data_IF_662342875609
#
_entry.id   IF_662342875609
#
_cell.length_a   1.000
_cell.length_b   1.000
_cell.length_c   1.000
_cell.angle_alpha   90.00
_cell.angle_beta   90.00
_cell.angle_gamma   90.00
#
_symmetry.space_group_name_H-M   'P 1'
#
loop_
_entity.id
_entity.type
_entity.pdbx_description
1 polymer ?
#
# COMPACT_ATOMS: atom_id res chain seq x y z
N UNK A 1 27.48 40.17 44.22
CA UNK A 1 26.27 40.48 43.35
C UNK A 1 27.05 39.32 42.03
N UNK A 2 26.42 38.33 41.54
CA UNK A 2 27.00 38.00 40.45
C UNK A 2 26.58 38.19 39.33
N UNK A 3 25.51 39.33 39.04
CA UNK A 3 25.41 39.24 37.76
C UNK A 3 24.67 40.78 38.14
N UNK A 4 24.49 41.87 37.28
CA UNK A 4 24.49 43.16 37.47
C UNK A 4 22.71 43.54 36.59
N UNK A 5 22.94 42.87 35.19
CA UNK A 5 21.56 42.88 34.65
C UNK A 5 20.76 40.79 34.67
N UNK A 6 19.72 41.34 34.47
CA UNK A 6 19.12 40.24 34.42
C UNK A 6 18.08 39.95 32.65
N UNK A 7 18.30 39.34 31.86
CA UNK A 7 17.55 38.78 31.26
C UNK A 7 15.93 38.46 31.16
N UNK A 8 15.26 38.76 30.46
CA UNK A 8 13.45 38.54 30.52
C UNK A 8 13.39 37.07 29.79
N UNK A 9 14.60 36.56 29.01
CA UNK A 9 14.10 35.44 28.69
C UNK A 9 15.53 34.66 29.16
N UNK A 10 15.21 32.99 28.71
CA UNK A 10 16.03 32.08 29.20
C UNK A 10 17.01 31.50 27.44
N UNK A 11 16.56 31.90 26.76
CA UNK A 11 16.49 31.38 25.38
C UNK A 11 15.59 32.03 23.93
N UNK A 12 16.68 32.60 23.19
CA UNK A 12 16.03 33.57 22.03
C UNK A 12 15.33 32.65 20.80
N UNK A 13 13.95 32.70 20.56
CA UNK A 13 13.47 31.97 19.85
C UNK A 13 13.53 33.45 18.54
N UNK A 14 13.99 32.80 17.54
CA UNK A 14 13.97 33.91 16.42
C UNK A 14 13.25 33.07 14.87
N UNK A 15 12.23 33.23 14.62
CA UNK A 15 11.08 33.00 13.45
C UNK A 15 11.45 33.18 12.12
N UNK A 16 12.23 32.41 11.33
CA UNK A 16 13.07 31.81 10.44
C UNK A 16 11.80 32.31 9.25
N UNK A 17 12.17 33.47 8.26
CA UNK A 17 11.51 33.42 6.95
C UNK A 17 12.12 33.95 5.84
N UNK A 18 12.27 32.91 5.02
CA UNK A 18 13.00 32.44 3.68
C UNK A 18 12.99 33.45 2.91
N UNK A 19 13.46 34.65 3.01
CA UNK A 19 13.92 35.69 1.99
C UNK A 19 13.55 37.00 2.50
N UNK A 20 13.42 36.66 3.80
CA UNK A 20 12.60 38.00 5.25
C UNK A 20 14.11 38.16 5.77
N UNK A 21 13.71 39.55 6.47
CA UNK A 21 14.65 39.81 7.52
C UNK A 21 13.66 38.85 8.82
N UNK A 22 14.57 38.28 9.41
CA UNK A 22 14.08 37.50 10.58
C UNK A 22 14.49 38.34 11.79
N UNK A 23 13.57 38.42 13.18
CA UNK A 23 14.16 39.48 13.64
C UNK A 23 13.34 38.32 15.26
N UNK A 24 14.19 39.21 16.48
CA UNK A 24 13.64 38.89 18.04
C UNK A 24 14.14 39.65 18.63
N UNK A 25 12.86 40.24 19.67
CA UNK A 25 13.50 40.81 21.04
C UNK A 25 13.58 39.88 22.03
N UNK A 26 14.46 40.79 22.70
CA UNK A 26 14.64 40.67 24.11
C UNK A 26 15.10 41.80 25.52
N UNK A 27 14.83 41.58 27.04
CA UNK A 27 14.76 43.10 27.13
C UNK A 27 16.04 42.42 28.79
N UNK A 28 16.80 43.37 28.81
CA UNK A 28 17.25 43.33 30.13
C UNK A 28 16.92 44.20 30.56
N UNK A 29 17.28 43.85 32.11
CA UNK A 29 17.14 44.30 33.54
C UNK A 29 17.80 44.85 34.71
N UNK A 30 18.31 45.92 34.44
CA UNK A 30 19.23 46.40 35.94
C UNK A 30 18.89 46.46 36.99
N UNK A 31 19.64 45.40 37.79
CA UNK A 31 19.42 44.98 39.05
C UNK A 31 19.81 45.70 40.60
N UNK A 32 20.72 47.13 40.18
CA UNK A 32 20.97 48.22 40.70
C UNK A 32 19.75 49.12 41.29
N UNK A 33 19.85 49.37 42.69
CA UNK A 33 18.65 50.16 43.23
C UNK A 33 19.42 51.40 42.68
N UNK A 34 20.80 52.17 43.03
CA UNK A 34 21.33 53.13 42.77
C UNK A 34 21.92 53.57 41.76
N UNK A 35 22.65 52.85 40.77
CA UNK A 35 23.65 52.87 39.94
C UNK A 35 23.20 52.40 38.07
N UNK A 36 23.25 53.41 37.31
CA UNK A 36 23.10 52.63 36.13
C UNK A 36 24.51 52.11 35.67
N UNK A 37 23.90 50.99 34.92
CA UNK A 37 24.76 50.04 34.31
C UNK A 37 25.10 49.89 32.86
N UNK A 38 26.50 50.35 32.51
CA UNK A 38 26.65 49.83 31.36
C UNK A 38 26.95 48.62 30.75
N UNK A 39 26.21 47.92 29.50
CA UNK A 39 26.05 46.94 28.86
C UNK A 39 26.72 46.77 27.60
N UNK A 40 27.37 45.52 27.69
CA UNK A 40 28.02 44.77 25.89
C UNK A 40 27.12 43.90 26.09
N UNK A 41 26.56 43.91 24.30
CA UNK A 41 25.74 42.83 23.87
C UNK A 41 26.49 42.40 22.69
N UNK A 42 26.65 40.65 22.52
CA UNK A 42 27.51 40.65 21.13
C UNK A 42 26.68 39.12 20.94
N UNK A 43 27.33 38.76 19.77
CA UNK A 43 26.89 36.94 19.49
C UNK A 43 28.01 36.59 19.29
N UNK A 44 27.85 35.20 19.18
CA UNK A 44 29.27 34.40 18.74
C UNK A 44 29.29 34.33 17.35
N UNK A 45 28.13 34.25 16.67
CA UNK A 45 28.92 34.56 14.68
C UNK A 45 28.18 36.14 14.38
N UNK A 46 28.61 37.12 14.65
CA UNK A 46 28.24 37.93 14.14
C UNK A 46 28.53 38.52 13.03
N UNK A 47 28.81 37.65 11.90
CA UNK A 47 28.52 37.54 10.71
C UNK A 47 27.16 37.22 10.24
N UNK A 48 26.58 36.18 11.06
CA UNK A 48 25.01 36.13 10.82
C UNK A 48 24.20 36.66 11.55
N UNK A 49 24.58 37.39 12.72
CA UNK A 49 23.62 38.00 13.46
C UNK A 49 23.84 39.14 13.66
N UNK A 50 22.98 40.49 13.51
CA UNK A 50 23.19 41.51 13.78
C UNK A 50 22.47 42.44 15.03
N UNK A 51 22.67 43.37 16.32
CA UNK A 51 21.88 43.92 17.25
C UNK A 51 22.00 45.14 16.87
N UNK A 52 20.41 45.55 16.89
CA UNK A 52 20.17 46.91 17.07
C UNK A 52 21.08 48.25 17.69
N UNK A 53 21.36 47.83 19.13
CA UNK A 53 22.62 48.19 19.42
C UNK A 53 23.34 47.89 20.29
N UNK A 54 24.48 47.32 20.33
CA UNK A 54 25.55 46.71 20.80
C UNK A 54 26.19 47.05 22.39
N UNK A 55 25.74 48.37 22.47
CA UNK A 55 26.10 49.31 23.37
C UNK A 55 24.58 50.13 24.38
N UNK A 56 24.72 49.93 25.51
CA UNK A 56 23.77 50.77 26.31
C UNK A 56 24.16 50.94 27.60
N UNK A 57 23.33 52.01 28.34
CA UNK A 57 23.14 52.47 29.42
C UNK A 57 21.96 52.49 30.32
N UNK A 58 21.76 51.04 30.99
CA UNK A 58 20.33 50.93 31.77
C UNK A 58 20.09 51.66 33.12
N UNK A 59 19.38 52.62 33.55
CA UNK A 59 19.07 53.26 34.92
C UNK A 59 18.44 52.13 35.78
N UNK A 60 18.93 52.53 36.59
CA UNK A 60 18.77 52.15 38.41
C UNK A 60 17.20 51.37 37.98
N UNK A 61 17.01 50.28 38.49
CA UNK A 61 15.74 49.25 38.44
C UNK A 61 14.87 49.61 36.96
N UNK A 62 15.86 49.51 35.39
CA UNK A 62 14.82 49.89 34.78
C UNK A 62 15.03 49.00 33.49
N UNK A 63 14.20 49.07 32.61
CA UNK A 63 14.68 47.75 31.51
C UNK A 63 14.86 48.15 30.19
N UNK A 64 15.74 48.04 28.90
CA UNK A 64 15.89 48.23 27.39
C UNK A 64 15.85 46.94 26.77
N UNK A 65 15.17 47.26 25.94
CA UNK A 65 14.78 46.33 24.85
C UNK A 65 16.15 46.16 24.12
N UNK A 66 16.43 45.29 23.28
CA UNK A 66 17.01 44.78 22.21
C UNK A 66 16.45 43.98 21.01
N UNK A 67 17.00 44.31 19.82
CA UNK A 67 16.72 43.41 18.66
C UNK A 67 17.68 42.72 18.34
N UNK A 68 17.47 41.86 17.73
CA UNK A 68 18.65 40.63 17.11
C UNK A 68 17.77 40.54 15.76
N UNK A 69 18.65 40.51 14.89
CA UNK A 69 18.32 40.53 13.39
C UNK A 69 19.20 39.48 12.91
N UNK A 70 18.90 38.67 11.85
CA UNK A 70 19.39 37.86 10.87
C UNK A 70 20.19 38.84 9.50
N UNK A 71 21.40 38.96 9.75
CA UNK A 71 21.81 39.94 8.68
C UNK A 71 22.03 39.36 7.16
N UNK A 72 21.73 38.60 6.94
CA UNK A 72 21.45 38.11 5.71
C UNK A 72 20.38 37.30 5.07
N UNK A 73 19.78 37.54 3.76
CA UNK A 73 19.16 36.39 3.82
C UNK A 73 19.55 34.88 3.05
N UNK A 74 19.45 34.42 4.66
CA UNK A 74 20.63 33.27 4.16
C UNK A 74 19.58 32.29 3.35
N UNK A 75 19.53 31.81 2.76
CA UNK A 75 19.09 30.11 2.29
C UNK A 75 20.62 29.01 1.48
N UNK A 76 20.50 28.05 2.68
CA UNK A 76 19.72 27.55 3.56
C UNK A 76 19.73 28.27 5.16
N UNK A 77 18.67 28.15 6.17
CA UNK A 77 18.78 28.75 7.53
C UNK A 77 19.68 28.45 7.94
N UNK A 78 20.54 29.54 8.74
CA UNK A 78 22.09 29.34 9.53
C UNK A 78 22.11 28.17 11.02
N UNK A 79 21.97 27.09 11.12
CA UNK A 79 21.72 26.50 11.81
C UNK A 79 23.39 26.10 12.54
N UNK A 80 23.56 25.89 13.52
CA UNK A 80 24.44 25.42 14.11
C UNK A 80 24.55 24.67 15.50
N UNK A 81 25.45 23.93 15.78
CA UNK A 81 25.91 22.94 16.82
C UNK A 81 27.04 23.09 17.17
N UNK A 82 27.06 23.48 18.48
CA UNK A 82 26.33 24.09 19.89
C UNK A 82 25.47 25.41 19.14
N UNK A 83 24.91 25.71 19.58
CA UNK A 83 23.33 27.12 19.54
C UNK A 83 24.50 28.07 19.41
N UNK A 84 24.67 29.28 19.11
CA UNK A 84 24.54 29.97 19.15
C UNK A 84 24.34 31.57 19.71
N UNK A 85 25.14 31.90 20.87
CA UNK A 85 24.27 32.82 21.69
C UNK A 85 24.57 34.15 21.52
N UNK A 86 23.85 34.89 22.55
CA UNK A 86 24.14 36.48 22.74
C UNK A 86 24.39 36.05 24.26
N UNK A 87 25.83 36.90 24.06
CA UNK A 87 26.83 37.55 25.35
C UNK A 87 26.41 38.38 26.44
N UNK A 88 25.84 39.11 27.00
CA UNK A 88 25.82 40.03 27.87
C UNK A 88 26.97 40.07 28.78
N UNK A 89 27.59 41.26 28.79
CA UNK A 89 28.34 41.40 30.02
C UNK A 89 27.94 43.00 29.85
N UNK A 90 28.59 43.49 31.26
CA UNK A 90 27.72 44.60 31.73
C UNK A 90 29.18 45.41 32.84
N UNK A 91 29.04 46.65 33.15
CA UNK A 91 29.81 47.20 34.32
C UNK A 91 28.89 48.12 35.15
N UNK A 92 29.37 48.80 36.43
CA UNK A 92 28.28 49.44 36.96
C UNK A 92 29.09 51.16 36.31
N UNK A 93 28.32 51.91 36.27
CA UNK A 93 28.98 53.12 35.75
C UNK A 93 28.54 54.57 36.77
N UNK A 94 29.18 55.25 37.85
CA UNK A 94 29.22 55.99 38.71
C UNK A 94 28.82 56.98 38.17
N UNK A 95 29.61 57.45 36.86
CA UNK A 95 28.83 58.72 36.22
C UNK A 95 27.56 59.18 35.52
N UNK A 96 26.79 57.95 35.29
CA UNK A 96 25.87 57.85 34.41
C UNK A 96 26.03 58.64 33.16
N UNK A 97 27.47 58.63 32.32
CA UNK A 97 27.36 59.55 31.13
C UNK A 97 28.48 58.79 30.33
N UNK A 98 28.42 58.22 29.51
CA UNK A 98 29.50 57.38 28.66
C UNK A 98 29.02 57.66 27.23
N UNK A 99 29.66 58.38 26.16
CA UNK A 99 29.54 58.01 24.92
C UNK A 99 30.01 56.77 24.42
N UNK A 100 29.05 56.35 22.86
CA UNK A 100 29.01 55.07 22.54
C UNK A 100 30.82 54.56 22.05
N UNK A 101 31.32 55.78 22.10
CA UNK A 101 33.13 55.08 21.99
C UNK A 101 33.89 55.08 23.29
N UNK A 102 32.94 55.68 24.38
CA UNK A 102 33.60 55.38 25.53
C UNK A 102 33.36 54.09 25.90
N UNK A 103 32.16 53.34 25.71
CA UNK A 103 31.41 51.90 26.14
C UNK A 103 32.14 51.14 25.57
N UNK A 104 32.80 51.11 23.64
CA UNK A 104 33.00 50.54 23.27
C UNK A 104 34.88 50.09 23.79
N UNK A 105 35.48 51.45 24.23
CA UNK A 105 36.70 50.93 24.96
C UNK A 105 37.08 50.97 25.98
N UNK A 106 35.62 50.64 27.14
CA UNK A 106 35.18 50.08 28.24
C UNK A 106 35.40 48.23 28.15
N UNK A 107 34.48 48.05 27.16
CA UNK A 107 34.15 46.90 27.01
C UNK A 107 35.51 45.76 26.20
N UNK A 108 36.10 46.53 25.41
CA UNK A 108 37.55 45.91 24.87
C UNK A 108 38.10 45.78 25.73
N UNK A 109 38.60 46.12 26.75
CA UNK A 109 39.23 45.82 27.90
C UNK A 109 38.92 44.46 28.63
N UNK A 110 39.67 43.81 28.56
CA UNK A 110 39.33 42.46 30.33
C UNK A 110 39.73 42.85 31.10
N UNK A 111 38.77 42.65 31.89
CA UNK A 111 39.02 42.98 33.89
C UNK A 111 38.41 42.70 34.65
N UNK A 112 38.34 42.65 35.82
CA UNK A 112 37.36 42.08 37.02
C UNK A 112 36.04 42.65 37.50
N UNK A 113 35.74 44.04 36.63
CA UNK A 113 35.04 44.91 36.65
C UNK A 113 33.83 44.22 35.75
N UNK A 114 34.22 43.92 35.05
CA UNK A 114 33.39 43.15 33.63
C UNK A 114 32.46 42.09 34.12
N UNK A 115 31.16 42.44 34.25
CA UNK A 115 30.49 40.67 34.61
C UNK A 115 30.01 40.34 33.04
N UNK A 116 29.90 39.26 33.40
CA UNK A 116 29.56 37.97 32.08
C UNK A 116 27.65 37.70 32.72
N UNK A 117 27.00 38.97 32.79
CA UNK A 117 25.90 38.61 32.85
C UNK A 117 24.73 37.46 32.48
N UNK A 118 24.64 37.30 31.21
CA UNK A 118 23.75 35.95 30.32
C UNK A 118 24.64 35.67 29.20
N UNK A 119 24.90 33.88 28.94
CA UNK A 119 24.73 33.76 27.76
C UNK A 119 23.36 33.34 27.29
N UNK A 120 22.49 33.62 26.46
CA UNK A 120 21.18 33.48 25.99
C UNK A 120 21.42 32.52 24.68
N UNK A 121 21.20 31.25 24.86
CA UNK A 121 21.08 30.92 23.08
C UNK A 121 20.19 31.14 22.05
N UNK A 122 20.84 31.14 20.76
CA UNK A 122 19.55 31.47 19.67
C UNK A 122 18.71 30.49 18.99
N UNK A 123 17.71 29.72 18.91
CA UNK A 123 17.17 28.87 18.30
C UNK A 123 16.00 29.75 17.09
N UNK A 124 16.32 29.04 15.85
CA UNK A 124 15.59 29.32 15.17
C UNK A 124 14.65 28.12 14.81
N UNK A 125 13.29 29.15 14.58
CA UNK A 125 12.14 28.83 14.85
C UNK A 125 11.01 28.49 13.89
N UNK A 126 10.00 27.83 13.23
CA UNK A 126 9.25 28.07 12.28
C UNK A 126 9.22 26.88 11.49
N UNK A 127 8.17 26.91 10.45
CA UNK A 127 8.03 25.48 9.18
C UNK A 127 9.15 25.65 8.62
N UNK A 128 9.71 26.44 7.94
CA UNK A 128 10.86 26.21 7.13
C UNK A 128 12.05 25.83 7.21
N UNK A 129 12.34 25.82 8.99
CA UNK A 129 13.20 25.30 9.79
C UNK A 129 13.34 24.11 9.74
N UNK A 130 11.96 23.74 9.77
CA UNK A 130 11.55 22.13 10.03
C UNK A 130 11.79 21.41 8.49
N UNK A 131 11.05 21.95 7.79
CA UNK A 131 11.53 21.67 6.18
C UNK A 131 13.03 21.57 6.14
N UNK A 132 13.25 22.35 6.11
CA UNK A 132 15.12 22.36 6.15
C UNK A 132 15.36 20.86 6.74
N UNK A 133 15.51 21.22 7.89
CA UNK A 133 15.95 19.53 9.09
C UNK A 133 15.12 18.38 8.03
N UNK A 134 14.20 18.17 8.14
CA UNK A 134 13.30 17.50 7.11
C UNK A 134 14.26 16.70 6.04
N UNK A 135 14.57 17.77 4.99
CA UNK A 135 15.61 17.46 4.14
C UNK A 135 16.54 17.29 4.16
N UNK A 136 17.45 17.74 5.48
CA UNK A 136 18.53 17.38 5.44
C UNK A 136 19.41 16.11 5.66
N UNK A 137 19.76 15.17 4.85
CA UNK A 137 20.79 14.38 5.02
C UNK A 137 21.76 13.87 6.14
N UNK A 138 21.96 15.45 6.61
CA UNK A 138 23.70 15.38 7.26
C UNK A 138 23.70 15.69 8.31
N UNK A 139 22.90 16.05 9.05
CA UNK A 139 22.36 16.74 10.28
C UNK A 139 21.87 15.36 11.40
N UNK A 140 23.07 15.22 11.78
CA UNK A 140 23.02 14.24 13.11
C UNK A 140 22.33 14.66 14.16
N UNK A 141 22.03 16.21 14.30
CA UNK A 141 21.68 16.56 15.55
C UNK A 141 20.52 17.00 15.62
N UNK A 142 19.20 16.82 14.50
CA UNK A 142 18.06 16.78 14.23
C UNK A 142 17.37 16.71 15.49
N UNK A 143 17.30 15.74 16.18
CA UNK A 143 16.62 15.59 17.36
C UNK A 143 16.84 16.70 18.61
N UNK A 144 17.62 17.22 18.65
CA UNK A 144 17.48 18.37 19.34
C UNK A 144 17.32 19.27 19.07
N UNK A 145 17.24 19.60 17.53
CA UNK A 145 17.07 21.13 17.09
C UNK A 145 15.57 21.02 16.55
N UNK A 146 14.70 19.90 16.44
CA UNK A 146 13.38 19.61 15.79
C UNK A 146 12.62 20.67 17.26
N UNK A 147 12.33 19.75 18.15
CA UNK A 147 11.32 20.32 19.04
C UNK A 147 11.27 21.84 19.51
N UNK A 148 12.56 22.59 19.50
CA UNK A 148 12.76 23.87 19.42
C UNK A 148 12.22 24.52 18.36
N UNK A 149 12.54 23.78 17.17
CA UNK A 149 12.07 24.49 15.57
C UNK A 149 10.32 24.34 15.55
N UNK A 150 9.58 23.68 15.90
CA UNK A 150 8.19 23.36 16.28
C UNK A 150 7.93 23.73 17.04
N UNK A 151 8.45 24.84 18.45
CA UNK A 151 7.79 25.27 19.33
C UNK A 151 7.32 26.61 18.86
N UNK A 152 7.14 27.32 18.09
CA UNK A 152 6.58 28.39 17.07
C UNK A 152 5.42 28.04 16.22
N UNK A 153 5.15 26.45 15.83
CA UNK A 153 4.01 26.23 14.90
C UNK A 153 2.68 25.91 15.08
N UNK A 154 1.59 26.18 14.39
CA UNK A 154 0.74 26.31 15.09
C UNK A 154 -0.11 24.72 14.01
N UNK A 155 -0.90 24.56 14.42
CA UNK A 155 -1.63 23.05 14.28
C UNK A 155 -1.64 22.74 12.99
N UNK A 156 -1.97 24.13 12.26
CA UNK A 156 -1.95 24.04 10.51
C UNK A 156 -0.85 23.60 10.12
N UNK A 157 0.07 24.20 11.00
CA UNK A 157 1.60 23.77 10.32
C UNK A 157 1.96 22.91 10.72
N UNK A 158 1.77 22.15 11.82
CA UNK A 158 1.73 21.14 12.51
C UNK A 158 1.91 19.77 11.18
N UNK A 159 0.86 19.78 11.03
CA UNK A 159 -0.28 19.19 10.13
C UNK A 159 0.28 19.05 8.63
N UNK A 160 0.70 20.22 8.00
CA UNK A 160 1.57 20.09 6.63
C UNK A 160 2.99 19.53 6.85
N UNK A 161 3.79 20.21 8.06
CA UNK A 161 4.89 19.66 8.20
C UNK A 161 4.67 17.81 8.68
N UNK A 162 3.74 17.32 9.25
CA UNK A 162 3.99 15.85 9.43
C UNK A 162 4.12 15.17 7.91
N UNK A 163 2.46 15.76 7.03
CA UNK A 163 2.63 15.76 5.46
C UNK A 163 3.85 15.25 4.78
N UNK A 164 4.57 16.32 5.06
CA UNK A 164 5.66 16.68 4.57
C UNK A 164 7.11 15.64 5.09
N UNK A 165 6.95 15.30 6.35
CA UNK A 165 8.06 14.36 6.60
C UNK A 165 7.51 12.97 6.49
N UNK A 166 6.12 12.63 6.31
CA UNK A 166 5.88 10.96 6.09
C UNK A 166 6.08 10.98 4.59
N UNK A 167 6.27 11.88 3.52
CA UNK A 167 6.73 11.64 1.98
C UNK A 167 8.22 11.55 2.15
N UNK A 168 8.57 12.23 3.48
CA UNK A 168 10.24 12.22 2.85
C UNK A 168 10.72 10.87 3.82
N UNK A 169 9.89 9.98 4.52
CA UNK A 169 9.77 8.85 5.18
C UNK A 169 10.57 9.04 6.61
N UNK A 170 10.69 10.10 7.17
CA UNK A 170 10.99 10.77 8.48
C UNK A 170 10.59 10.17 9.99
N UNK A 171 10.74 8.93 10.09
CA UNK A 171 10.04 8.16 10.97
C UNK A 171 9.89 9.47 12.72
N UNK A 172 11.26 9.76 12.36
CA UNK A 172 11.66 10.27 13.86
C UNK A 172 10.70 11.69 13.82
N UNK A 173 11.15 12.50 13.07
CA UNK A 173 10.44 13.57 12.93
C UNK A 173 8.79 13.36 12.78
N UNK A 174 8.19 12.22 12.13
CA UNK A 174 6.61 11.62 12.38
C UNK A 174 6.44 11.74 13.46
N UNK A 175 6.93 11.08 14.98
CA UNK A 175 6.95 11.11 16.16
C UNK A 175 6.71 12.33 16.80
N UNK A 176 7.84 13.21 16.86
CA UNK A 176 7.89 14.31 17.16
C UNK A 176 6.99 15.42 16.97
N UNK A 177 6.63 14.69 15.54
CA UNK A 177 5.44 16.01 15.06
C UNK A 177 3.88 15.70 15.65
N UNK A 178 3.72 14.09 16.00
CA UNK A 178 2.94 13.70 16.57
C UNK A 178 2.83 14.11 17.91
N UNK A 179 3.20 14.04 18.79
CA UNK A 179 4.34 14.87 20.33
C UNK A 179 3.64 15.75 20.42
N UNK A 180 4.03 16.85 19.49
CA UNK A 180 3.58 18.25 19.21
C UNK A 180 2.31 18.67 19.05
N UNK A 181 1.37 17.27 18.40
CA UNK A 181 -0.10 17.79 18.73
C UNK A 181 -0.41 17.77 17.54
N UNK A 182 0.45 16.97 16.18
CA UNK A 182 0.17 16.85 14.56
C UNK A 182 -1.38 15.98 14.77
N UNK A 183 -2.18 16.35 14.09
CA UNK A 183 -3.14 15.45 13.95
C UNK A 183 -2.86 14.42 12.78
N UNK A 184 -2.66 13.50 13.10
CA UNK A 184 -2.65 12.12 11.67
C UNK A 184 -3.30 12.10 11.04
N UNK A 185 -5.04 12.26 11.18
CA UNK A 185 -5.61 11.68 10.55
C UNK A 185 -6.31 12.99 9.46
N UNK A 186 -5.28 13.69 9.36
CA UNK A 186 -5.51 15.14 8.51
C UNK A 186 -4.97 14.34 7.34
N UNK A 187 -5.38 14.77 5.72
CA UNK A 187 -5.26 14.67 4.51
C UNK A 187 -5.00 16.24 4.47
N UNK A 188 -3.89 16.40 3.42
CA UNK A 188 -3.01 17.30 2.77
C UNK A 188 -4.30 18.02 1.76
N UNK A 189 -3.73 18.74 0.68
CA UNK A 189 -4.39 19.39 -0.19
C UNK A 189 -4.79 18.58 -1.40
N UNK A 190 -4.14 17.53 -1.64
CA UNK A 190 -4.44 16.56 -2.97
C UNK A 190 -5.10 15.27 -2.17
N UNK A 191 -5.17 15.50 -1.14
CA UNK A 191 -6.25 15.07 -0.81
C UNK A 191 -5.80 13.37 -0.10
N UNK A 192 -4.09 12.90 0.14
CA UNK A 192 -3.62 11.91 0.66
C UNK A 192 -3.69 12.25 2.49
N UNK A 193 -3.87 10.86 2.60
CA UNK A 193 -3.39 10.81 3.72
C UNK A 193 -2.24 10.68 4.95
N UNK A 194 -2.17 11.11 5.42
CA UNK A 194 0.02 11.14 6.06
C UNK A 194 0.15 9.31 5.97
N UNK A 195 -0.28 8.72 6.16
CA UNK A 195 -0.34 7.35 5.75
C UNK A 195 -0.28 6.61 4.54
N UNK A 196 -0.95 7.58 3.46
CA UNK A 196 -0.72 7.40 1.81
C UNK A 196 0.70 7.72 1.48
N UNK A 197 0.86 9.01 2.23
CA UNK A 197 2.45 9.44 1.75
C UNK A 197 3.38 8.66 2.42
N UNK A 198 3.56 8.07 3.66
CA UNK A 198 4.78 7.32 4.42
C UNK A 198 4.69 6.18 3.11
N UNK A 199 3.34 5.37 2.54
CA UNK A 199 3.25 4.21 1.92
C UNK A 199 4.01 4.56 0.80
N UNK A 200 3.90 5.59 -0.06
CA UNK A 200 4.29 5.92 -0.98
C UNK A 200 6.03 6.16 -0.98
N UNK A 201 6.53 6.65 0.28
CA UNK A 201 7.35 6.86 0.67
C UNK A 201 8.75 5.76 0.94
N UNK A 202 7.91 4.35 0.79
CA UNK A 202 8.23 3.56 1.29
C UNK A 202 9.00 3.41 2.33
N UNK A 203 8.48 3.73 3.37
CA UNK A 203 9.24 3.98 4.60
C UNK A 203 8.69 3.01 5.63
N UNK A 204 9.14 1.52 5.90
CA UNK A 204 8.35 0.76 6.95
C UNK A 204 8.44 1.50 8.33
N UNK A 205 9.11 1.57 9.02
CA UNK A 205 9.22 2.83 10.72
C UNK A 205 8.10 3.84 10.34
N UNK A 206 8.14 4.62 9.17
CA UNK A 206 7.21 5.47 9.11
C UNK A 206 5.81 5.05 9.23
N UNK A 207 5.54 4.03 8.52
CA UNK A 207 4.08 2.96 8.49
C UNK A 207 3.97 2.75 9.94
N UNK A 208 5.17 1.77 10.78
CA UNK A 208 4.53 1.41 11.72
C UNK A 208 4.23 2.38 12.97
N UNK A 209 5.44 3.48 13.32
CA UNK A 209 5.14 4.72 14.11
C UNK A 209 3.38 5.52 13.48
N UNK A 210 2.86 5.32 12.56
CA UNK A 210 1.45 5.79 11.95
C UNK A 210 0.53 4.87 12.69
N UNK A 211 0.92 3.68 12.81
CA UNK A 211 0.05 2.34 12.64
C UNK A 211 -0.17 2.89 14.84
N UNK A 212 0.70 2.50 15.17
CA UNK A 212 1.18 2.90 16.99
C UNK A 212 1.00 4.38 17.21
N UNK A 213 1.00 5.26 16.53
CA UNK A 213 -0.21 6.50 17.06
C UNK A 213 -1.71 6.79 16.98
N UNK A 214 -2.11 5.94 16.46
CA UNK A 214 -3.67 5.65 16.35
C UNK A 214 -4.44 5.93 15.20
N UNK A 215 -3.57 6.00 13.94
CA UNK A 215 -3.94 6.61 12.85
C UNK A 215 -5.32 5.97 12.38
N UNK A 216 -6.56 6.54 12.24
CA UNK A 216 -8.05 5.72 11.73
C UNK A 216 -8.23 5.48 10.24
N UNK A 217 -7.86 4.00 9.84
CA UNK A 217 -8.43 3.81 8.47
C UNK A 217 -9.72 4.47 7.96
N UNK A 218 -9.88 5.06 6.45
CA UNK A 218 -11.14 5.37 6.32
C UNK A 218 -10.77 4.78 4.79
N UNK A 219 -11.73 3.38 4.65
CA UNK A 219 -11.44 2.75 3.31
C UNK A 219 -12.22 3.04 2.30
N UNK A 220 -12.92 4.30 2.13
CA UNK A 220 -13.33 5.43 1.30
C UNK A 220 -12.66 5.94 0.35
N UNK A 221 -11.39 6.69 1.32
CA UNK A 221 -10.91 7.46 0.63
C UNK A 221 -8.87 7.20 1.04
N UNK A 222 -8.76 6.02 2.26
CA UNK A 222 -7.74 5.45 1.74
C UNK A 222 -7.39 4.82 0.57
N UNK A 223 -6.16 4.87 -0.04
CA UNK A 223 -5.50 4.26 -1.43
C UNK A 223 -4.39 3.39 -1.23
N UNK A 224 -3.66 3.29 0.53
CA UNK A 224 -2.31 2.84 0.91
C UNK A 224 -2.26 1.45 0.67
N UNK A 225 -3.01 0.68 0.35
CA UNK A 225 -2.70 -0.96 -0.30
C UNK A 225 -2.63 -0.95 -1.90
N UNK A 226 -3.49 0.13 -2.19
CA UNK A 226 -3.15 0.25 -3.74
C UNK A 226 -1.72 0.48 -3.97
N UNK A 227 -1.36 1.60 -3.42
CA UNK A 227 -0.04 2.07 -3.51
C UNK A 227 1.54 0.88 -3.20
N UNK A 228 0.64 0.17 -2.31
CA UNK A 228 1.61 -0.98 -1.84
C UNK A 228 1.56 -2.30 -2.94
N UNK A 229 0.70 -2.20 -3.43
CA UNK A 229 0.23 -3.34 -4.81
C UNK A 229 0.93 -2.84 -6.04
N UNK A 230 1.15 -1.33 -6.11
CA UNK A 230 1.80 -1.12 -7.96
C UNK A 230 3.28 -0.94 -7.11
N UNK A 231 3.69 -0.88 -6.11
CA UNK A 231 5.23 -0.62 -5.67
C UNK A 231 5.52 -2.03 -5.39
N UNK A 232 5.37 -3.04 -5.85
CA UNK A 232 5.84 -4.60 -5.51
C UNK A 232 6.64 -4.76 -4.13
N UNK A 233 5.66 -3.91 -2.50
CA UNK A 233 6.28 -3.94 -1.21
C UNK A 233 5.49 -4.93 -0.70
N UNK A 234 5.86 -5.93 -0.46
CA UNK A 234 5.38 -7.21 0.41
C UNK A 234 5.28 -6.70 1.91
N UNK A 235 6.88 -6.16 2.10
CA UNK A 235 6.18 -5.76 3.29
C UNK A 235 6.14 -4.79 3.79
N UNK A 236 5.01 -3.49 3.31
CA UNK A 236 4.28 -2.86 3.52
C UNK A 236 2.86 -3.55 3.08
N UNK A 237 2.56 -4.50 2.80
CA UNK A 237 1.21 -5.31 2.37
C UNK A 237 1.32 -5.59 3.86
N UNK A 238 2.20 -6.92 4.40
CA UNK A 238 1.99 -7.28 5.26
C UNK A 238 2.39 -6.16 6.65
N UNK A 239 2.55 -5.31 6.88
CA UNK A 239 2.48 -4.53 8.16
C UNK A 239 1.01 -4.19 8.05
N UNK A 240 0.94 -3.64 6.66
CA UNK A 240 -0.31 -2.97 7.11
C UNK A 240 -1.40 -3.81 6.71
N UNK A 241 -2.05 -5.09 6.54
CA UNK A 241 -2.23 -5.87 6.89
C UNK A 241 -2.88 -6.62 8.18
N UNK A 242 -1.72 -6.85 8.74
CA UNK A 242 -1.82 -7.00 9.93
C UNK A 242 -1.43 -6.25 10.87
N UNK A 243 -1.29 -4.95 10.31
CA UNK A 243 -1.60 -3.40 11.69
C UNK A 243 -3.15 -3.05 12.20
N UNK A 244 -3.80 -3.69 10.90
CA UNK A 244 -5.40 -3.32 11.44
C UNK A 244 -6.20 -4.34 11.06
N UNK A 245 -7.43 -4.72 12.15
CA UNK A 245 -8.31 -5.99 11.70
C UNK A 245 -9.30 -5.16 11.02
N UNK A 246 -9.72 -4.04 10.87
CA UNK A 246 -10.84 -3.65 10.01
C UNK A 246 -10.63 -2.85 8.37
N UNK A 247 -9.43 -2.98 7.97
CA UNK A 247 -8.49 -2.66 6.72
C UNK A 247 -9.85 -3.54 5.70
N UNK A 248 -10.41 -2.83 4.89
CA UNK A 248 -11.06 -3.26 3.57
C UNK A 248 -10.32 -3.50 2.65
N UNK A 249 -9.23 -5.14 2.55
CA UNK A 249 -8.96 -5.30 1.12
C UNK A 249 -9.65 -5.14 -0.15
N UNK A 250 -10.64 -5.17 -0.66
CA UNK A 250 -11.61 -4.89 -1.59
C UNK A 250 -12.27 -2.96 -1.81
N UNK A 251 -11.25 -2.54 -1.28
CA UNK A 251 -11.24 -1.27 -1.12
C UNK A 251 -10.91 -0.19 -2.23
N UNK A 252 -12.18 0.29 -3.27
CA UNK A 252 -11.59 1.08 -4.64
C UNK A 252 -11.62 1.95 -4.56
N UNK A 253 -10.70 1.89 -5.56
CA UNK A 253 -10.51 3.22 -6.35
C UNK A 253 -11.10 4.09 -7.29
N UNK A 254 -10.70 5.55 -7.74
CA UNK A 254 -11.97 5.91 -8.62
C UNK A 254 -12.01 5.64 -9.79
N UNK A 255 -11.37 4.55 -10.08
CA UNK A 255 -11.69 3.62 -11.43
C UNK A 255 -12.42 2.29 -10.88
N UNK A 256 -12.91 2.21 -9.43
CA UNK A 256 -13.43 1.20 -9.40
C UNK A 256 -12.37 -0.26 -8.97
N UNK A 257 -11.26 0.32 -9.18
CA UNK A 257 -9.87 -0.98 -9.17
C UNK A 257 -9.90 -1.35 -7.41
N UNK A 258 -9.77 -2.58 -6.96
CA UNK A 258 -9.33 -3.07 -6.04
C UNK A 258 -7.68 -2.98 -6.20
N UNK A 259 -7.23 -3.25 -4.99
CA UNK A 259 -5.22 -3.56 -4.25
C UNK A 259 -5.03 -4.56 -5.81
N UNK A 260 -5.97 -5.40 -5.19
CA UNK A 260 -5.82 -6.97 -6.34
C UNK A 260 -5.82 -6.40 -7.60
N UNK A 261 -6.74 -5.79 -8.03
CA UNK A 261 -6.16 -5.14 -9.76
C UNK A 261 -5.41 -4.64 -9.87
N UNK A 262 -4.73 -3.72 -9.02
CA UNK A 262 -3.54 -3.20 -9.37
C UNK A 262 -1.47 -4.28 -9.23
N UNK A 263 -2.27 -4.63 -8.15
CA UNK A 263 -1.08 -5.77 -8.31
C UNK A 263 -1.11 -6.86 -9.72
N UNK A 264 -2.12 -7.05 -9.71
CA UNK A 264 -2.41 -7.77 -11.24
C UNK A 264 -2.35 -7.54 -12.77
N UNK A 265 -2.54 -6.15 -12.38
CA UNK A 265 -2.32 -5.48 -13.72
C UNK A 265 -0.72 -5.28 -14.03
N UNK A 266 0.18 -5.38 -13.11
CA UNK A 266 1.65 -4.86 -12.92
C UNK A 266 2.25 -6.32 -12.77
N UNK A 267 1.61 -7.31 -12.52
CA UNK A 267 2.07 -8.91 -12.77
C UNK A 267 2.90 -9.25 -11.05
N UNK A 268 2.72 -8.53 -10.26
CA UNK A 268 3.01 -8.52 -8.68
C UNK A 268 2.32 -9.69 -7.95
N UNK A 269 3.17 -11.30 -8.58
CA UNK A 269 2.94 -12.57 -7.98
C UNK A 269 2.49 -12.56 -6.86
N UNK A 270 3.82 -12.72 -6.01
CA UNK A 270 3.78 -12.57 -4.36
C UNK A 270 2.86 -11.59 -4.00
N UNK A 271 2.22 -10.20 -3.75
CA UNK A 271 1.46 -9.81 -3.69
C UNK A 271 -0.01 -10.23 -3.95
N UNK A 272 -0.07 -10.31 -5.33
CA UNK A 272 -1.48 -11.24 -5.69
C UNK A 272 -1.47 -12.42 -4.60
N UNK A 273 -0.69 -13.41 -4.47
CA UNK A 273 -0.97 -14.63 -3.27
C UNK A 273 -1.42 -14.15 -2.38
N UNK A 274 -0.52 -12.90 -1.27
CA UNK A 274 -0.75 -12.86 -0.27
C UNK A 274 -2.10 -12.24 0.13
N UNK A 275 -2.78 -11.09 -0.90
CA UNK A 275 -4.01 -10.58 -0.86
C UNK A 275 -4.94 -11.68 -1.18
N UNK A 276 -4.86 -12.55 -1.94
CA UNK A 276 -5.91 -13.34 -1.86
C UNK A 276 -6.00 -14.57 -0.89
N UNK A 277 -4.96 -14.85 -0.30
CA UNK A 277 -4.67 -15.57 1.20
C UNK A 277 -5.05 -14.94 2.03
N UNK A 278 -5.11 -13.87 2.45
CA UNK A 278 -6.12 -12.83 3.68
C UNK A 278 -6.98 -12.94 2.84
N UNK A 279 -7.77 -12.99 2.13
CA UNK A 279 -9.32 -12.91 1.77
C UNK A 279 -9.96 -12.15 0.59
N UNK A 280 -8.66 -11.22 -0.09
CA UNK A 280 -9.14 -10.34 -1.28
C UNK A 280 -10.17 -11.45 -2.38
N UNK A 281 -10.96 -10.51 -2.94
CA UNK A 281 -11.88 -11.11 -3.55
C UNK A 281 -11.35 -10.91 -5.23
N UNK A 282 -11.14 -12.41 -6.03
CA UNK A 282 -10.43 -12.19 -7.11
C UNK A 282 -11.33 -11.83 -8.15
N UNK A 283 -12.49 -12.07 -8.21
CA UNK A 283 -13.92 -11.74 -8.95
C UNK A 283 -14.43 -10.37 -8.68
N UNK A 284 -14.02 -9.61 -8.08
CA UNK A 284 -14.29 -8.14 -7.92
C UNK A 284 -14.23 -7.25 -9.50
N UNK A 285 -14.92 -6.43 -9.84
CA UNK A 285 -15.41 -5.84 -10.95
C UNK A 285 -15.14 -4.03 -10.72
N UNK A 286 -14.45 -3.69 -11.52
CA UNK A 286 -13.95 -2.50 -11.77
C UNK A 286 -15.24 -1.49 -12.21
N UNK A 287 -14.96 -0.35 -12.71
CA UNK A 287 -15.68 0.85 -13.52
C UNK A 287 -16.43 0.30 -14.97
N UNK A 288 -15.01 -0.34 -15.77
CA UNK A 288 -15.58 -1.23 -17.00
C UNK A 288 -15.93 -2.88 -17.35
N UNK A 289 -16.43 -2.74 -15.95
CA UNK A 289 -16.38 -4.39 -15.48
C UNK A 289 -15.42 -5.19 -15.77
N UNK A 290 -13.82 -4.54 -16.17
CA UNK A 290 -12.78 -5.87 -15.66
C UNK A 290 -12.86 -6.93 -14.48
N UNK A 291 -12.07 -7.75 -14.28
CA UNK A 291 -11.35 -8.42 -12.99
C UNK A 291 -10.10 -7.98 -13.38
N UNK A 292 -9.70 -8.69 -12.03
CA UNK A 292 -8.32 -8.76 -11.94
C UNK A 292 -7.77 -9.76 -13.15
N UNK A 293 -8.26 -10.87 -13.15
CA UNK A 293 -8.03 -11.98 -14.39
C UNK A 293 -7.99 -11.17 -15.50
N UNK A 294 -8.85 -10.39 -16.16
CA UNK A 294 -8.88 -9.37 -17.27
C UNK A 294 -7.20 -8.42 -17.25
N UNK A 295 -7.22 -7.78 -16.33
CA UNK A 295 -5.40 -7.25 -16.19
C UNK A 295 -4.56 -7.66 -16.64
N UNK A 296 -4.70 -9.71 -15.88
CA UNK A 296 -3.58 -10.20 -16.04
C UNK A 296 -3.20 -10.88 -17.25
N UNK A 297 -3.98 -10.99 -18.25
CA UNK A 297 -4.83 -11.45 -19.50
C UNK A 297 -4.14 -10.62 -20.36
N UNK A 298 -4.38 -9.07 -20.16
CA UNK A 298 -4.53 -8.33 -21.02
C UNK A 298 -3.08 -7.35 -21.01
N UNK A 299 -2.15 -7.65 -20.12
CA UNK A 299 -0.74 -7.40 -19.61
C UNK A 299 0.25 -8.59 -20.05
N UNK A 300 -0.25 -9.82 -19.87
CA UNK A 300 0.69 -10.94 -20.62
C UNK A 300 1.20 -11.79 -19.48
N UNK A 301 0.46 -11.56 -18.12
CA UNK A 301 1.57 -11.97 -16.71
C UNK A 301 0.44 -13.52 -16.98
N UNK A 302 1.28 -14.76 -17.28
CA UNK A 302 1.19 -16.27 -17.35
C UNK A 302 0.76 -16.20 -15.91
N UNK A 303 1.98 -16.44 -15.11
CA UNK A 303 2.04 -16.47 -13.47
C UNK A 303 0.56 -16.09 -13.14
N UNK A 304 0.35 -14.54 -13.09
CA UNK A 304 -0.90 -14.08 -12.67
C UNK A 304 -2.04 -14.81 -13.23
N UNK A 305 -2.36 -15.01 -14.24
CA UNK A 305 -3.27 -15.86 -14.91
C UNK A 305 -3.50 -17.13 -13.86
N UNK A 306 -2.31 -17.60 -14.35
CA UNK A 306 -2.59 -19.21 -13.56
C UNK A 306 -2.87 -18.92 -12.56
N UNK A 307 -2.13 -18.61 -10.99
CA UNK A 307 -2.76 -18.32 -10.20
C UNK A 307 -4.21 -17.87 -9.76
N UNK A 308 -4.18 -17.15 -10.45
CA UNK A 308 -5.70 -16.50 -10.38
C UNK A 308 -6.75 -17.51 -10.83
N UNK A 309 -7.03 -18.35 -12.21
CA UNK A 309 -7.74 -19.44 -12.76
C UNK A 309 -7.91 -20.34 -11.66
N UNK A 310 -6.64 -20.89 -10.27
CA UNK A 310 -6.94 -21.88 -9.24
C UNK A 310 -7.76 -21.17 -8.34
N UNK A 311 -7.89 -19.78 -8.21
CA UNK A 311 -8.73 -19.40 -7.22
C UNK A 311 -10.17 -18.52 -7.78
N UNK A 312 -10.44 -18.32 -8.62
CA UNK A 312 -11.49 -17.52 -9.48
C UNK A 312 -12.29 -18.56 -10.16
N UNK A 313 -13.72 -18.77 -9.53
CA UNK A 313 -14.66 -19.77 -10.53
C UNK A 313 -15.61 -18.95 -11.50
N UNK A 314 -15.48 -17.96 -11.30
CA UNK A 314 -16.13 -17.10 -12.21
C UNK A 314 -15.81 -16.04 -13.40
N UNK A 315 -14.65 -15.48 -12.39
CA UNK A 315 -13.63 -14.69 -14.04
C UNK A 315 -13.08 -15.03 -14.86
N UNK A 316 -13.10 -16.41 -15.19
CA UNK A 316 -12.61 -16.47 -16.90
C UNK A 316 -13.77 -16.37 -17.74
N UNK A 317 -14.66 -16.31 -17.77
CA UNK A 317 -16.11 -16.67 -18.51
C UNK A 317 -16.63 -14.92 -18.49
N UNK A 318 -16.12 -14.08 -17.45
CA UNK A 318 -16.89 -12.70 -17.57
C UNK A 318 -16.29 -11.68 -18.45
N UNK A 319 -17.37 -10.92 -18.72
CA UNK A 319 -17.21 -10.09 -20.15
C UNK A 319 -17.01 -9.05 -19.83
N UNK A 320 -16.26 -7.80 -20.05
CA UNK A 320 -16.04 -6.65 -19.59
C UNK A 320 -17.63 -5.81 -20.14
N UNK A 321 -17.60 -4.52 -19.89
CA UNK A 321 -18.51 -3.58 -20.66
C UNK A 321 -18.19 -3.10 -22.20
N UNK A 322 -17.24 -4.32 -22.44
CA UNK A 322 -17.07 -3.96 -24.30
C UNK A 322 -17.58 -5.57 -24.54
N UNK A 323 -17.71 -6.36 -23.97
CA UNK A 323 -18.46 -7.79 -24.12
C UNK A 323 -17.33 -8.66 -24.48
N UNK A 324 -15.89 -8.23 -23.89
CA UNK A 324 -14.92 -9.00 -23.92
C UNK A 324 -14.23 -9.99 -23.12
N UNK A 325 -13.73 -11.23 -23.38
CA UNK A 325 -13.28 -12.30 -22.24
C UNK A 325 -11.97 -11.81 -21.76
N UNK A 326 -11.25 -12.46 -21.05
CA UNK A 326 -9.94 -12.04 -20.76
C UNK A 326 -9.29 -13.30 -21.73
N UNK A 327 -10.00 -14.34 -22.69
CA UNK A 327 -8.96 -14.69 -23.39
C UNK A 327 -9.02 -13.50 -24.83
N UNK A 328 -10.02 -13.06 -24.93
CA UNK A 328 -10.12 -12.04 -26.27
C UNK A 328 -9.18 -11.26 -25.92
N UNK A 329 -8.99 -10.49 -24.72
CA UNK A 329 -8.20 -9.27 -24.29
C UNK A 329 -6.59 -9.96 -24.83
N UNK A 330 -6.40 -10.83 -24.52
CA UNK A 330 -4.79 -11.77 -24.28
C UNK A 330 -4.49 -11.81 -26.23
N UNK A 331 -5.84 -12.28 -26.85
CA UNK A 331 -5.62 -12.25 -28.13
C UNK A 331 -5.31 -11.01 -28.70
N UNK A 332 -6.22 -9.75 -28.42
CA UNK A 332 -5.85 -8.57 -29.02
C UNK A 332 -4.82 -8.12 -28.93
N UNK A 333 -4.38 -8.50 -27.92
CA UNK A 333 -2.31 -7.93 -27.33
C UNK A 333 -1.65 -8.82 -27.95
N UNK A 334 -1.73 -10.31 -28.35
CA UNK A 334 -0.47 -11.01 -28.85
C UNK A 334 -0.79 -11.78 -27.70
N UNK A 335 -0.62 -12.61 -26.60
CA UNK A 335 -0.33 -12.76 -25.60
C UNK A 335 -0.28 -14.81 -25.65
N UNK A 336 0.73 -15.02 -26.81
CA UNK A 336 0.11 -16.47 -27.14
C UNK A 336 0.12 -17.31 -26.19
N UNK A 337 1.73 -17.18 -25.37
CA UNK A 337 1.55 -17.61 -24.29
C UNK A 337 0.42 -18.37 -22.79
N UNK A 338 -0.31 -17.58 -23.06
CA UNK A 338 -1.53 -17.08 -22.55
C UNK A 338 -3.12 -18.09 -23.12
N UNK A 339 -2.77 -17.95 -24.40
CA UNK A 339 -3.88 -18.90 -24.86
C UNK A 339 -4.14 -20.35 -24.50
N UNK A 340 -3.53 -21.02 -24.34
CA UNK A 340 -3.70 -22.24 -24.29
C UNK A 340 -3.85 -22.14 -22.56
N UNK A 341 -3.65 -21.22 -21.60
CA UNK A 341 -4.32 -20.99 -20.05
C UNK A 341 -5.61 -21.06 -20.67
N UNK A 342 -5.60 -20.25 -20.92
CA UNK A 342 -7.16 -19.44 -21.20
C UNK A 342 -8.48 -20.14 -21.96
N UNK A 343 -7.66 -20.73 -22.82
CA UNK A 343 -8.71 -21.45 -23.82
C UNK A 343 -8.62 -23.08 -23.53
N UNK A 344 -7.62 -23.78 -22.68
CA UNK A 344 -7.28 -25.86 -23.08
C UNK A 344 -8.33 -26.13 -22.74
N UNK A 345 -9.41 -25.56 -21.28
CA UNK A 345 -10.57 -26.09 -20.72
C UNK A 345 -11.45 -26.26 -22.24
N UNK A 346 -11.97 -25.41 -22.83
CA UNK A 346 -12.49 -25.58 -23.68
C UNK A 346 -12.75 -25.60 -25.34
N UNK A 347 -10.97 -25.84 -25.79
CA UNK A 347 -10.90 -26.58 -26.49
C UNK A 347 -10.62 -27.75 -26.00
N UNK A 348 -10.29 -28.53 -24.74
CA UNK A 348 -9.86 -29.54 -24.82
C UNK A 348 -11.66 -30.66 -24.41
N UNK A 349 -12.55 -29.71 -24.06
CA UNK A 349 -14.10 -30.39 -24.11
C UNK A 349 -15.04 -30.36 -25.41
N UNK A 350 -14.24 -29.32 -26.41
CA UNK A 350 -14.71 -29.50 -27.73
C UNK A 350 -14.07 -30.12 -28.82
N UNK A 351 -12.66 -30.72 -28.29
CA UNK A 351 -12.11 -31.74 -28.97
C UNK A 351 -12.67 -33.04 -28.56
N UNK A 352 -13.05 -33.20 -27.10
CA UNK A 352 -13.28 -34.45 -26.69
C UNK A 352 -14.98 -34.81 -27.15
N UNK A 353 -15.46 -33.80 -27.29
CA UNK A 353 -17.37 -33.68 -27.67
C UNK A 353 -17.45 -34.42 -29.48
N UNK A 354 -16.10 -33.36 -30.14
CA UNK A 354 -15.75 -33.73 -31.46
C UNK A 354 -15.35 -35.67 -31.72
N UNK A 355 -13.90 -35.91 -31.14
CA UNK A 355 -14.10 -37.23 -30.72
C UNK A 355 -12.08 -36.90 -31.92
N UNK A 356 -12.17 -35.25 -31.67
CA UNK A 356 -10.96 -35.08 -32.72
C UNK A 356 -9.78 -35.60 -31.84
N UNK A 357 -9.36 -36.93 -31.78
CA UNK A 357 -7.98 -37.55 -31.36
C UNK A 357 -6.27 -36.40 -31.46
N UNK A 358 -6.33 -36.16 -32.52
CA UNK A 358 -5.24 -34.96 -32.76
C UNK A 358 -5.13 -33.70 -31.77
N UNK A 359 -6.12 -32.71 -31.60
CA UNK A 359 -6.86 -31.88 -30.65
C UNK A 359 -6.38 -32.33 -29.65
N UNK A 360 -7.46 -33.40 -29.46
CA UNK A 360 -6.68 -33.88 -27.70
C UNK A 360 -5.81 -34.01 -27.41
N UNK A 361 -5.26 -34.90 -27.94
CA UNK A 361 -3.56 -34.90 -27.63
C UNK A 361 -2.65 -33.95 -27.20
N UNK A 362 -2.80 -33.00 -28.58
CA UNK A 362 -2.43 -31.34 -28.80
C UNK A 362 -2.51 -30.50 -27.17
N UNK A 363 -3.67 -30.97 -27.08
CA UNK A 363 -4.28 -29.94 -25.52
C UNK A 363 -3.59 -30.73 -24.54
N UNK A 364 -3.60 -31.63 -24.35
CA UNK A 364 -2.42 -32.78 -23.16
C UNK A 364 -1.81 -32.30 -23.24
N UNK A 365 -0.90 -32.63 -24.73
CA UNK A 365 0.37 -31.89 -24.63
C UNK A 365 0.96 -30.77 -24.02
N UNK A 366 0.04 -29.89 -24.23
CA UNK A 366 0.05 -27.89 -23.87
C UNK A 366 -0.48 -28.12 -22.70
N UNK A 367 -0.73 -28.89 -21.72
CA UNK A 367 -0.69 -28.43 -19.93
C UNK A 367 -2.08 -28.63 -19.98
N UNK A 368 -3.33 -29.29 -20.57
CA UNK A 368 -4.83 -29.10 -20.27
C UNK A 368 -4.64 -30.41 -19.37
N UNK A 369 -5.77 -29.57 -17.92
CA UNK A 369 -6.24 -30.21 -17.45
C UNK A 369 -7.22 -31.14 -17.66
N UNK A 370 -6.79 -32.49 -18.45
CA UNK A 370 -7.49 -33.79 -18.30
C UNK A 370 -8.75 -33.67 -17.62
N UNK A 371 -9.16 -33.36 -16.27
CA UNK A 371 -10.11 -33.83 -15.36
C UNK A 371 -10.41 -32.15 -14.90
N UNK A 372 -10.50 -31.52 -15.68
CA UNK A 372 -11.32 -29.85 -15.60
C UNK A 372 -12.54 -29.94 -15.96
N UNK A 373 -13.39 -29.58 -14.75
CA UNK A 373 -14.59 -29.04 -15.52
C UNK A 373 -15.29 -27.73 -16.22
N UNK A 374 -16.01 -27.95 -17.03
CA UNK A 374 -16.91 -26.93 -17.81
C UNK A 374 -17.96 -26.60 -16.68
N UNK A 375 -18.47 -25.47 -17.13
CA UNK A 375 -19.63 -25.00 -16.49
C UNK A 375 -20.56 -25.59 -15.73
N UNK A 376 -20.98 -26.93 -16.44
CA UNK A 376 -22.39 -27.83 -15.64
C UNK A 376 -21.17 -29.34 -14.92
N UNK A 377 -20.22 -28.61 -14.80
CA UNK A 377 -19.16 -29.75 -13.93
C UNK A 377 -19.05 -30.67 -14.67
N UNK A 378 -19.14 -30.89 -16.10
CA UNK A 378 -18.96 -32.07 -17.21
C UNK A 378 -17.04 -32.08 -17.21
N UNK A 379 -16.66 -32.99 -17.49
CA UNK A 379 -15.11 -33.12 -17.81
C UNK A 379 -14.84 -33.67 -19.20
N UNK A 380 -14.16 -33.84 -19.46
CA UNK A 380 -14.00 -33.80 -21.32
C UNK A 380 -14.38 -35.12 -21.59
N UNK A 381 -14.20 -36.12 -20.17
CA UNK A 381 -14.28 -37.62 -20.34
C UNK A 381 -16.24 -37.31 -20.88
N UNK A 382 -16.91 -37.03 -19.77
CA UNK A 382 -18.26 -36.71 -19.55
C UNK A 382 -18.39 -36.60 -21.27
N UNK A 383 -18.02 -35.52 -22.05
CA UNK A 383 -18.77 -34.95 -23.43
C UNK A 383 -18.13 -35.94 -24.25
N UNK A 384 -16.69 -36.56 -24.36
CA UNK A 384 -16.88 -37.93 -25.16
C UNK A 384 -17.69 -39.30 -24.63
N UNK A 385 -17.99 -39.36 -23.64
CA UNK A 385 -18.49 -40.54 -23.42
C UNK A 385 -20.16 -40.62 -23.82
N UNK A 386 -20.97 -38.83 -23.45
CA UNK A 386 -22.01 -38.46 -24.34
C UNK A 386 -22.51 -38.75 -25.36
N UNK A 387 -20.83 -38.12 -26.07
CA UNK A 387 -20.63 -38.37 -27.98
C UNK A 387 -20.76 -39.70 -28.14
N UNK A 388 -20.16 -40.80 -27.88
CA UNK A 388 -20.18 -42.14 -28.55
C UNK A 388 -18.91 -41.94 -28.79
N UNK A 389 -17.62 -40.96 -28.69
CA UNK A 389 -16.10 -40.78 -29.20
C UNK A 389 -15.29 -41.68 -28.64
N UNK A 390 -15.38 -43.40 -29.08
CA UNK A 390 -14.77 -44.46 -28.63
C UNK A 390 -13.24 -43.66 -28.66
N UNK A 391 -12.61 -43.14 -29.45
CA UNK A 391 -11.26 -43.20 -29.85
C UNK A 391 -10.62 -41.96 -28.91
N UNK A 392 -11.35 -41.09 -28.88
CA UNK A 392 -12.08 -39.66 -27.94
C UNK A 392 -11.68 -39.84 -26.57
N UNK A 393 -12.47 -41.14 -26.06
CA UNK A 393 -12.70 -41.61 -24.45
C UNK A 393 -11.32 -42.36 -24.22
N UNK A 394 -10.32 -43.44 -25.45
CA UNK A 394 -9.45 -44.28 -24.82
C UNK A 394 -8.06 -43.14 -24.84
N UNK A 395 -8.39 -42.22 -25.40
CA UNK A 395 -6.96 -41.38 -25.67
C UNK A 395 -7.10 -40.53 -24.04
N UNK A 396 -7.82 -39.49 -24.05
CA UNK A 396 -8.35 -39.44 -22.59
C UNK A 396 -7.98 -40.25 -21.04
N UNK A 397 -8.56 -41.22 -21.44
CA UNK A 397 -8.08 -42.37 -20.14
C UNK A 397 -6.89 -42.85 -20.32
N UNK A 398 -6.04 -42.73 -21.02
CA UNK A 398 -5.09 -43.24 -21.28
C UNK A 398 -3.84 -42.29 -20.59
N UNK A 399 -4.43 -40.43 -20.96
CA UNK A 399 -3.70 -39.36 -20.30
C UNK A 399 -4.52 -39.20 -19.14
N UNK A 400 -4.81 -40.26 -18.37
CA UNK A 400 -5.21 -40.06 -16.80
C UNK A 400 -6.39 -39.16 -16.33
N UNK A 401 -7.60 -39.34 -17.44
CA UNK A 401 -8.97 -38.97 -17.10
C UNK A 401 -9.52 -40.04 -15.65
N UNK A 402 -9.98 -39.23 -14.86
CA UNK A 402 -10.86 -40.00 -13.97
C UNK A 402 -12.07 -40.54 -14.49
N UNK A 403 -12.58 -41.58 -14.11
CA UNK A 403 -13.37 -42.29 -14.56
C UNK A 403 -14.90 -41.99 -14.04
N UNK A 404 -14.74 -41.68 -12.28
CA UNK A 404 -15.86 -42.08 -11.55
C UNK A 404 -15.95 -40.51 -10.95
N UNK A 405 -15.88 -39.09 -11.64
CA UNK A 405 -16.04 -37.76 -11.39
C UNK A 405 -17.00 -37.55 -11.60
N UNK A 406 -18.15 -36.96 -11.02
CA UNK A 406 -19.47 -36.34 -10.94
C UNK A 406 -19.84 -35.01 -11.62
N UNK A 407 -20.36 -34.73 -12.35
CA UNK A 407 -21.06 -33.68 -12.89
C UNK A 407 -21.99 -32.94 -11.37
N UNK A 408 -22.58 -32.04 -11.69
CA UNK A 408 -23.59 -31.00 -10.56
C UNK A 408 -24.65 -31.83 -10.64
N UNK A 409 -24.99 -32.77 -11.59
CA UNK A 409 -26.32 -33.21 -10.95
C UNK A 409 -26.47 -34.57 -10.89
N UNK A 410 -24.59 -35.01 -10.08
CA UNK A 410 -24.05 -36.55 -9.93
C UNK A 410 -23.81 -37.55 -10.83
N UNK A 411 -23.95 -37.15 -11.96
CA UNK A 411 -23.77 -38.48 -13.19
C UNK A 411 -22.26 -38.46 -13.55
N UNK A 412 -21.86 -39.45 -13.59
CA UNK A 412 -20.39 -39.95 -13.85
C UNK A 412 -20.47 -40.32 -15.66
N UNK A 413 -19.25 -40.28 -16.12
CA UNK A 413 -19.50 -40.00 -17.73
C UNK A 413 -20.14 -41.86 -18.08
N UNK A 414 -20.02 -42.52 -17.11
CA UNK A 414 -20.42 -44.08 -17.54
C UNK A 414 -22.12 -43.58 -17.23
N UNK A 415 -22.51 -42.82 -16.98
CA UNK A 415 -23.82 -42.70 -16.34
C UNK A 415 -24.36 -41.59 -17.58
N UNK A 416 -23.71 -40.97 -18.28
CA UNK A 416 -24.00 -40.29 -19.56
C UNK A 416 -23.66 -41.26 -20.75
N UNK A 417 -23.13 -42.08 -20.60
CA UNK A 417 -22.82 -43.09 -22.09
C UNK A 417 -24.34 -43.78 -21.91
N UNK A 418 -24.37 -44.74 -20.97
CA UNK A 418 -25.33 -45.31 -21.03
C UNK A 418 -26.66 -44.36 -21.45
N UNK A 419 -27.32 -43.45 -20.68
CA UNK A 419 -28.11 -42.67 -21.07
C UNK A 419 -28.19 -42.41 -22.52
N UNK A 420 -27.12 -41.80 -23.21
CA UNK A 420 -26.98 -41.70 -25.11
C UNK A 420 -26.93 -43.12 -25.27
N UNK A 421 -26.72 -43.79 -25.39
CA UNK A 421 -26.63 -45.54 -25.28
C UNK A 421 -25.54 -45.76 -26.24
N UNK A 422 -24.41 -45.07 -25.94
CA UNK A 422 -23.32 -45.59 -26.11
C UNK A 422 -22.43 -46.87 -25.74
N UNK A 423 -22.78 -48.16 -26.14
CA UNK A 423 -22.75 -49.43 -25.64
C UNK A 423 -21.01 -49.17 -25.60
N UNK A 424 -20.76 -49.08 -27.04
CA UNK A 424 -19.25 -49.01 -26.64
C UNK A 424 -18.37 -48.61 -25.93
N UNK A 425 -18.41 -47.23 -25.64
CA UNK A 425 -17.86 -46.84 -24.92
C UNK A 425 -18.67 -46.92 -23.26
N UNK A 426 -19.58 -47.32 -22.89
CA UNK A 426 -20.30 -48.07 -21.94
C UNK A 426 -19.40 -48.70 -21.36
N UNK A 427 -19.07 -50.19 -22.33
CA UNK A 427 -18.74 -51.38 -22.03
C UNK A 427 -16.84 -51.39 -22.18
N UNK A 428 -16.29 -49.79 -22.72
CA UNK A 428 -14.86 -49.73 -22.65
C UNK A 428 -15.11 -49.17 -20.77
N UNK A 429 -15.29 -48.10 -20.51
CA UNK A 429 -15.78 -47.60 -19.37
C UNK A 429 -15.36 -48.56 -18.21
N UNK A 430 -16.60 -49.65 -18.12
CA UNK A 430 -16.27 -50.58 -17.29
C UNK A 430 -15.28 -51.49 -17.25
N UNK A 431 -14.80 -51.89 -18.46
CA UNK A 431 -13.49 -52.56 -18.80
C UNK A 431 -12.15 -51.60 -17.73
N UNK A 432 -12.67 -50.59 -17.80
CA UNK A 432 -11.42 -49.34 -17.31
C UNK A 432 -11.49 -50.12 -15.49
N UNK A 433 -12.63 -50.44 -14.99
CA UNK A 433 -12.76 -50.11 -13.65
C UNK A 433 -13.87 -48.98 -13.40
N UNK A 434 -14.67 -48.23 -14.18
CA UNK A 434 -15.44 -47.14 -13.63
C UNK A 434 -16.28 -48.01 -13.05
N UNK A 435 -16.67 -47.32 -11.55
CA UNK A 435 -17.97 -47.70 -11.06
C UNK A 435 -18.87 -47.58 -11.72
N UNK A 436 -19.88 -48.66 -11.67
CA UNK A 436 -21.25 -48.85 -11.79
C UNK A 436 -21.94 -48.81 -10.69
N UNK A 437 -22.07 -47.49 -10.16
CA UNK A 437 -22.99 -47.24 -9.21
C UNK A 437 -23.83 -46.41 -9.76
N UNK A 438 -25.41 -47.54 -10.33
CA UNK A 438 -26.64 -47.30 -10.44
C UNK A 438 -26.68 -46.76 -9.53
N UNK A 439 -27.25 -45.86 -9.48
CA UNK A 439 -27.74 -44.83 -8.04
C UNK A 439 -29.51 -44.86 -9.20
N UNK A 440 -30.03 -45.34 -8.35
CA UNK A 440 -31.39 -45.75 -8.79
C UNK A 440 -31.94 -44.26 -9.26
N UNK A 441 -32.85 -44.60 -10.58
CA UNK A 441 -33.54 -43.31 -11.11
C UNK A 441 -34.90 -42.79 -10.12
N UNK A 442 -34.23 -41.81 -9.19
CA UNK A 442 -34.80 -41.40 -8.06
C UNK A 442 -34.45 -39.30 -8.33
N UNK A 443 -35.37 -39.30 -9.40
CA UNK A 443 -36.03 -37.81 -9.60
C UNK A 443 -36.15 -36.97 -8.56
N UNK A 444 -35.36 -36.58 -7.79
CA UNK A 444 -35.42 -35.08 -6.91
C UNK A 444 -35.61 -34.05 -7.75
N UNK A 445 -37.02 -33.92 -7.32
CA UNK A 445 -37.86 -32.66 -7.82
C UNK A 445 -36.97 -31.27 -9.25
N UNK A 446 -38.39 -31.78 -9.71
CA UNK A 446 -38.80 -30.76 -10.75
C UNK A 446 -37.76 -29.63 -10.92
N UNK A 447 -37.20 -29.14 -12.53
CA UNK A 447 -37.47 -28.39 -13.40
C UNK A 447 -37.65 -29.01 -15.02
N UNK A 448 -38.76 -28.49 -15.70
CA UNK A 448 -39.15 -29.09 -16.96
C UNK A 448 -38.70 -28.44 -17.80
N UNK A 449 -37.57 -29.17 -18.27
CA UNK A 449 -37.26 -28.78 -20.31
C UNK A 449 -38.06 -30.40 -21.04
N UNK A 450 -39.15 -30.05 -22.23
CA UNK A 450 -39.84 -31.28 -22.25
C UNK A 450 -39.06 -32.19 -22.97
N UNK A 451 -39.47 -33.22 -22.49
CA UNK A 451 -39.17 -34.93 -22.49
C UNK A 451 -40.49 -35.68 -23.45
N UNK A 452 -41.51 -34.67 -24.26
CA UNK A 452 -42.96 -35.21 -24.84
C UNK A 452 -42.08 -35.48 -26.25
N UNK A 453 -41.01 -35.37 -26.67
CA UNK A 453 -40.26 -35.79 -28.17
C UNK A 453 -39.23 -37.07 -29.05
N UNK A 454 -39.35 -37.43 -27.34
CA UNK A 454 -38.62 -38.82 -27.76
C UNK A 454 -39.13 -40.13 -27.47
N UNK A 455 -40.12 -40.24 -27.81
CA UNK A 455 -40.79 -41.47 -27.67
C UNK A 455 -40.72 -42.62 -28.83
N UNK A 456 -39.68 -42.25 -29.20
CA UNK A 456 -39.44 -43.33 -30.37
C UNK A 456 -38.38 -44.16 -30.38
N UNK A 457 -38.00 -44.98 -29.03
CA UNK A 457 -37.43 -46.79 -29.69
C UNK A 457 -37.54 -47.17 -28.36
N UNK A 458 -38.68 -47.94 -27.90
CA UNK A 458 -39.20 -48.96 -27.24
C UNK A 458 -37.86 -50.30 -27.78
N UNK A 459 -37.22 -50.06 -28.50
CA UNK A 459 -36.52 -51.02 -28.86
C UNK A 459 -34.67 -51.88 -27.57
N UNK A 460 -34.55 -50.91 -27.36
CA UNK A 460 -32.89 -50.87 -26.42
C UNK A 460 -33.54 -51.25 -25.05
N UNK A 461 -34.18 -51.26 -24.25
CA UNK A 461 -34.67 -52.05 -23.36
C UNK A 461 -34.61 -53.33 -22.82
N UNK A 462 -34.57 -54.08 -24.41
CA UNK A 462 -34.75 -55.53 -24.33
C UNK A 462 -33.00 -56.22 -24.32
N UNK A 463 -32.23 -55.77 -24.90
CA UNK A 463 -30.98 -55.87 -24.89
C UNK A 463 -30.27 -56.01 -23.50
N UNK A 464 -30.45 -55.59 -22.52
CA UNK A 464 -29.98 -55.26 -20.85
C UNK A 464 -30.74 -57.13 -19.96
N UNK A 465 -31.40 -57.61 -20.83
CA UNK A 465 -31.93 -58.95 -19.76
C UNK A 465 -31.17 -59.99 -20.18
N UNK A 466 -30.78 -60.19 -22.02
CA UNK A 466 -30.20 -60.83 -22.12
C UNK A 466 -28.73 -61.63 -21.36
N UNK A 467 -27.92 -60.08 -21.64
CA UNK A 467 -26.80 -59.89 -21.00
C UNK A 467 -26.33 -60.39 -19.33
N UNK A 468 -27.59 -60.44 -18.52
CA UNK A 468 -27.67 -61.06 -17.27
C UNK A 468 -27.23 -62.66 -17.45
N UNK A 469 -28.16 -63.39 -18.20
CA UNK A 469 -27.96 -64.46 -18.39
C UNK A 469 -27.22 -65.16 -19.26
N UNK A 470 -26.62 -64.84 -19.79
CA UNK A 470 -25.24 -65.53 -20.03
C UNK A 470 -24.28 -65.61 -19.30
N UNK A 471 -24.22 -64.58 -18.44
CA UNK A 471 -23.05 -65.28 -17.09
C UNK A 471 -23.17 -66.28 -16.16
N UNK A 472 -24.48 -66.36 -16.21
CA UNK A 472 -25.03 -67.89 -15.01
C UNK A 472 -24.59 -69.03 -15.36
N UNK A 473 -24.29 -69.33 -16.78
CA UNK A 473 -24.39 -70.63 -17.37
C UNK A 473 -22.49 -71.36 -17.97
N UNK A 474 -21.88 -70.46 -17.12
CA UNK A 474 -19.91 -70.74 -17.32
C UNK A 474 -19.34 -71.08 -15.70
N UNK A 475 -19.76 -71.47 -14.91
CA UNK A 475 -19.04 -72.09 -13.55
C UNK A 475 -20.02 -73.09 -12.98
N UNK A 476 -20.05 -74.05 -13.65
CA UNK A 476 -19.71 -75.53 -12.70
C UNK A 476 -19.25 -76.43 -14.01
#
# INVERSE_FOLDING_TARGET
MDRLVKPDLEELKLCFIRGQKSCATFKLTNLMHTMPVAISVSTTKSSVFSLSHPFCIIPPLSTASFTLFLTNSCDPPPLSTPLDTVMVKSLMLPTGKASQDDLRRLFSRTGPHIFKDAKIPISLVGPQVVEFLLSSKTLSDVSLLLPKAISSCGSYQLNSLLSFAAKNGNSHCISTLIEAGADVNRRDSDGDSVMSLAVKSGNLDSVQVLIESGYTIDNSADRFLHYASAMDRMDLMEILCLGYADIDLNSIDSQGRTPLHIATGHGHVEVIQFLVSVGSNPDMLDSQGWTPLHFAAHQGHVEAVGFLLNHSTIAKYTVTKQGKTAYELATNKGHCKLYDLLQLGDTLHRAARKGDVTDIKKCIAEGANVNGKDQNGWTPLHRAAFKGKNEGVKVLVNHGAKLDLVDDCGYTPLHLAIEAGQKDVAMYLIAQGAKAILKSFEAKGHVPCDLKNFKNSHQHTATLYEIKHERAQHKL
#
